data_IF_402750133667
#
_entry.id   IF_402750133667
#
_cell.length_a   1.000
_cell.length_b   1.000
_cell.length_c   1.000
_cell.angle_alpha   90.00
_cell.angle_beta   90.00
_cell.angle_gamma   90.00
#
_symmetry.space_group_name_H-M   'P 1'
#
loop_
_entity.id
_entity.type
_entity.pdbx_description
1 polymer ?
#
# COMPACT_ATOMS: atom_id res chain seq x y z
N UNK A 1 -19.01 -6.57 2.08
CA UNK A 1 -20.16 -5.49 1.41
C UNK A 1 -20.15 -4.46 2.17
N UNK A 2 -20.30 -4.15 3.30
CA UNK A 2 -20.68 -3.19 4.45
C UNK A 2 -19.90 -2.30 4.11
N UNK A 3 -18.20 -2.12 4.30
CA UNK A 3 -17.30 -1.19 4.09
C UNK A 3 -16.89 -1.13 2.59
N UNK A 4 -17.24 -1.90 1.25
CA UNK A 4 -17.04 -0.90 -0.03
C UNK A 4 -17.05 0.16 -0.31
N UNK A 5 -15.68 0.62 -0.78
CA UNK A 5 -15.68 2.28 -1.09
C UNK A 5 -15.36 2.39 -2.21
N UNK A 6 -15.33 3.84 -3.27
CA UNK A 6 -14.47 3.84 -4.14
C UNK A 6 -13.67 5.32 -4.08
N UNK A 7 -12.75 5.89 -4.88
CA UNK A 7 -12.12 7.16 -4.75
C UNK A 7 -12.77 8.27 -4.89
N UNK A 8 -13.76 7.91 -5.86
CA UNK A 8 -14.40 8.82 -6.10
C UNK A 8 -15.77 9.81 -4.80
N UNK A 9 -15.77 8.90 -3.90
CA UNK A 9 -16.47 9.35 -2.57
C UNK A 9 -15.72 10.41 -1.55
N UNK A 10 -14.79 10.20 -2.43
CA UNK A 10 -13.67 11.44 -1.55
C UNK A 10 -13.72 12.78 -2.14
N UNK A 11 -13.77 13.80 -1.71
CA UNK A 11 -13.48 15.08 -2.47
C UNK A 11 -11.68 15.67 -1.94
N UNK A 12 -10.87 15.67 -3.37
CA UNK A 12 -10.00 16.39 -3.36
C UNK A 12 -9.28 17.92 -3.51
N UNK A 13 -11.01 18.52 -3.63
CA UNK A 13 -10.67 19.81 -3.92
C UNK A 13 -9.99 20.71 -3.21
N UNK A 14 -9.62 20.66 -2.03
CA UNK A 14 -9.64 21.46 -1.18
C UNK A 14 -7.80 20.90 -0.84
N UNK A 15 -7.23 19.83 -1.34
CA UNK A 15 -6.66 19.61 -1.27
C UNK A 15 -5.04 19.94 -2.80
N UNK A 16 -6.02 20.03 -3.73
CA UNK A 16 -5.86 20.96 -4.86
C UNK A 16 -5.44 22.45 -4.35
N UNK A 17 -6.48 22.86 -3.77
CA UNK A 17 -6.21 24.46 -3.51
C UNK A 17 -5.29 24.53 -2.26
N UNK A 18 -4.65 23.76 -1.36
CA UNK A 18 -3.52 23.78 -0.43
C UNK A 18 -2.27 23.48 -1.00
N UNK A 19 -2.22 22.20 -2.34
CA UNK A 19 -1.10 22.45 -2.71
C UNK A 19 -0.67 23.05 -3.83
N UNK A 20 -1.70 24.07 -4.43
CA UNK A 20 -1.08 25.15 -5.52
C UNK A 20 -1.32 26.65 -4.58
N UNK A 21 -1.40 26.84 -3.06
CA UNK A 21 -1.29 27.83 -2.76
C UNK A 21 0.52 27.48 -1.91
N UNK A 22 1.27 28.80 -2.70
CA UNK A 22 2.70 28.54 -1.69
C UNK A 22 2.87 28.85 -0.43
N UNK A 23 1.62 29.53 0.11
CA UNK A 23 1.82 29.70 1.57
C UNK A 23 1.43 28.50 2.25
N UNK A 24 0.72 27.78 1.62
CA UNK A 24 0.10 26.33 2.82
C UNK A 24 1.30 25.46 3.38
N UNK A 25 2.32 25.03 2.37
CA UNK A 25 2.99 23.88 2.35
C UNK A 25 4.50 24.37 2.07
N UNK A 26 5.41 23.76 3.00
CA UNK A 26 6.64 24.13 1.97
C UNK A 26 7.18 23.36 1.82
N UNK A 27 8.52 23.48 0.63
CA UNK A 27 9.03 22.40 -0.22
C UNK A 27 9.34 21.32 0.31
N UNK A 28 9.83 20.61 1.89
CA UNK A 28 10.20 19.89 2.55
C UNK A 28 8.87 18.97 2.71
N UNK A 29 7.25 19.69 3.05
CA UNK A 29 6.44 19.11 3.55
C UNK A 29 5.99 18.43 2.10
N UNK A 30 5.46 19.40 1.05
CA UNK A 30 5.32 18.56 -0.29
C UNK A 30 6.92 17.71 -0.64
N UNK A 31 7.64 17.04 -0.41
CA UNK A 31 8.38 16.30 -0.59
C UNK A 31 8.42 14.90 0.61
N UNK A 32 8.25 15.05 1.31
CA UNK A 32 7.42 13.89 2.46
C UNK A 32 5.69 13.78 1.82
N UNK A 33 5.19 14.35 1.38
CA UNK A 33 4.19 14.10 0.88
C UNK A 33 3.94 12.74 -0.74
N UNK A 34 5.03 13.65 -1.14
CA UNK A 34 5.64 12.82 -2.65
C UNK A 34 6.10 11.58 -2.35
N UNK A 35 7.12 11.06 -1.31
CA UNK A 35 7.64 10.46 -0.79
C UNK A 35 6.74 9.41 -0.45
N UNK A 36 5.84 9.69 0.74
CA UNK A 36 4.63 8.87 1.42
C UNK A 36 4.13 8.63 0.32
N UNK A 37 3.42 9.00 -0.85
CA UNK A 37 2.59 8.62 -1.92
C UNK A 37 3.41 7.76 -2.70
N UNK A 38 4.32 8.10 -2.94
CA UNK A 38 5.35 7.35 -3.87
C UNK A 38 5.86 5.48 -3.39
N UNK A 39 5.98 5.67 -2.07
CA UNK A 39 6.28 4.42 -1.11
C UNK A 39 5.02 3.69 -1.24
N UNK A 40 3.95 4.10 -0.57
CA UNK A 40 2.37 3.00 -0.59
C UNK A 40 2.32 2.77 -1.89
N UNK A 41 1.86 3.74 -3.02
CA UNK A 41 1.73 3.31 -4.51
C UNK A 41 1.96 2.04 -4.67
N UNK A 42 3.29 1.96 -4.51
CA UNK A 42 4.28 0.70 -4.98
C UNK A 42 3.82 -0.68 -4.26
N UNK A 43 3.83 -0.17 -2.99
CA UNK A 43 4.00 -1.29 -1.89
C UNK A 43 2.18 -2.19 -2.50
N UNK A 44 1.46 -1.61 -2.40
CA UNK A 44 0.00 -2.47 -2.87
C UNK A 44 0.06 -2.79 -3.98
N UNK A 45 0.92 -2.12 -5.77
CA UNK A 45 0.73 -3.03 -7.01
C UNK A 45 2.27 -4.18 -6.87
N UNK A 46 2.86 -3.86 -5.46
CA UNK A 46 3.44 -5.31 -5.31
C UNK A 46 2.77 -6.19 -4.34
N UNK A 47 2.13 -6.36 -3.55
CA UNK A 47 0.90 -7.31 -2.83
C UNK A 47 -0.03 -7.35 -3.59
N UNK A 48 -1.09 -6.57 -4.41
CA UNK A 48 -2.07 -7.60 -5.15
C UNK A 48 -1.37 -8.63 -6.08
N UNK A 49 0.33 -9.01 -6.52
CA UNK A 49 0.56 -9.55 -7.56
C UNK A 49 1.18 -10.88 -6.32
N UNK A 50 1.84 -10.18 -5.17
CA UNK A 50 1.90 -11.28 -4.35
C UNK A 50 1.07 -12.47 -3.47
N UNK A 51 0.05 -11.53 -3.27
CA UNK A 51 -1.59 -12.26 -2.78
C UNK A 51 -1.76 -13.38 -4.12
N UNK A 52 -1.89 -12.85 -5.06
CA UNK A 52 -3.11 -14.05 -6.36
C UNK A 52 -1.54 -14.73 -6.60
N UNK A 53 -0.73 -14.46 -7.03
CA UNK A 53 0.40 -15.12 -7.43
C UNK A 53 1.36 -16.19 -6.99
N UNK A 54 1.59 -15.55 -5.59
CA UNK A 54 1.98 -16.57 -4.27
C UNK A 54 1.69 -16.80 -3.47
N UNK A 55 0.71 -16.62 -2.82
CA UNK A 55 0.48 -16.90 -1.49
C UNK A 55 -0.99 -17.83 -1.51
N UNK A 56 -1.83 -17.24 -2.81
CA UNK A 56 -3.57 -18.07 -2.81
C UNK A 56 -2.85 -19.20 -3.67
N UNK A 57 -2.07 -19.63 -3.93
CA UNK A 57 -2.04 -21.15 -4.53
C UNK A 57 -1.45 -21.87 -3.64
N UNK A 58 -1.36 -21.80 -2.25
CA UNK A 58 -0.67 -22.36 -1.71
C UNK A 58 -1.25 -22.74 -0.28
N UNK A 59 -3.05 -22.02 -0.66
CA UNK A 59 -4.36 -22.15 0.36
C UNK A 59 -4.95 -23.28 0.24
N UNK A 60 -5.30 -23.74 0.92
CA UNK A 60 -6.35 -24.92 0.59
C UNK A 60 -7.78 -24.31 1.31
N UNK A 61 -7.52 -23.64 1.74
CA UNK A 61 -9.07 -23.53 2.74
C UNK A 61 -10.25 -22.43 1.47
N UNK A 62 -11.20 -22.98 1.41
CA UNK A 62 -11.94 -22.05 0.18
C UNK A 62 -12.04 -20.53 1.07
N UNK A 63 -12.60 -20.97 2.15
CA UNK A 63 -12.90 -19.49 2.53
C UNK A 63 -11.97 -18.34 2.97
N UNK A 64 -10.66 -19.07 3.24
CA UNK A 64 -9.67 -18.04 3.18
C UNK A 64 -9.00 -17.54 1.93
N UNK A 65 -9.30 -18.63 0.55
CA UNK A 65 -9.02 -18.21 -0.74
C UNK A 65 -10.08 -17.06 -0.86
N UNK A 66 -11.53 -16.75 -0.49
CA UNK A 66 -12.40 -15.44 -0.58
C UNK A 66 -11.61 -14.10 -0.34
N UNK A 67 -10.55 -14.53 1.13
CA UNK A 67 -10.50 -13.56 1.72
C UNK A 67 -9.18 -12.80 1.30
N UNK A 68 -8.83 -13.64 0.93
CA UNK A 68 -7.52 -13.32 -0.10
C UNK A 68 -8.12 -12.73 -1.50
N UNK A 69 -8.79 -13.28 -2.03
CA UNK A 69 -9.19 -12.56 -3.35
C UNK A 69 -9.33 -11.02 -2.72
N UNK A 70 -10.32 -11.09 -1.82
CA UNK A 70 -11.02 -9.76 -1.40
C UNK A 70 -9.92 -8.74 -1.13
N UNK A 71 -8.98 -9.19 0.07
CA UNK A 71 -7.78 -8.16 0.25
C UNK A 71 -7.04 -7.94 -1.39
N UNK A 72 -6.52 -8.51 -2.46
CA UNK A 72 -6.31 -8.26 -3.59
C UNK A 72 -6.96 -7.51 -4.37
N UNK A 73 -8.69 -7.24 -4.85
CA UNK A 73 -9.41 -6.24 -4.87
C UNK A 73 -9.31 -5.12 -4.27
N UNK A 74 -8.92 -5.25 -2.79
CA UNK A 74 -8.80 -3.51 -1.95
C UNK A 74 -7.59 -3.52 -2.32
N UNK A 75 -6.31 -3.88 -2.14
CA UNK A 75 -5.02 -3.64 -2.98
C UNK A 75 -4.93 -3.04 -4.41
N UNK A 76 -5.79 -3.58 -5.43
CA UNK A 76 -6.20 -2.64 -6.27
C UNK A 76 -6.89 -1.71 -6.19
N UNK A 77 -7.87 -1.37 -5.36
CA UNK A 77 -8.63 -0.64 -5.01
C UNK A 77 -7.66 0.95 -4.44
N UNK A 78 -6.77 0.87 -3.55
CA UNK A 78 -5.75 1.07 -3.48
C UNK A 78 -4.54 1.94 -4.09
N UNK A 79 -4.22 1.24 -5.04
CA UNK A 79 -3.21 1.81 -5.78
C UNK A 79 -4.30 2.87 -7.02
N UNK A 80 -5.65 2.27 -7.34
CA UNK A 80 -6.08 3.58 -8.34
C UNK A 80 -6.39 5.17 -7.11
N UNK A 81 -6.65 4.96 -6.03
CA UNK A 81 -6.62 5.74 -4.97
C UNK A 81 -5.79 6.48 -4.97
N UNK A 82 -4.48 6.34 -5.29
CA UNK A 82 -3.04 6.70 -5.03
C UNK A 82 -2.74 7.48 -6.53
N UNK A 83 -3.81 6.91 -7.66
CA UNK A 83 -3.45 7.17 -9.04
C UNK A 83 -4.44 8.40 -9.28
N UNK A 84 -5.82 8.27 -8.29
CA UNK A 84 -6.42 9.81 -8.31
C UNK A 84 -5.64 10.67 -7.17
N UNK A 85 -5.20 10.69 -6.53
CA UNK A 85 -4.24 11.52 -5.22
C UNK A 85 -3.18 12.36 -6.69
N UNK A 86 -2.50 11.86 -7.14
CA UNK A 86 -1.42 11.91 -8.05
C UNK A 86 -1.60 12.43 -8.95
N UNK A 87 -2.73 12.29 -9.27
CA UNK A 87 -3.55 12.78 -11.35
C UNK A 87 -4.24 14.05 -10.54
N UNK A 88 -5.25 14.13 -8.88
CA UNK A 88 -5.84 15.48 -9.00
C UNK A 88 -4.82 16.46 -8.49
N UNK A 89 -3.54 16.52 -7.64
CA UNK A 89 -2.42 17.30 -7.56
C UNK A 89 -1.57 17.73 -8.55
N UNK A 90 -1.71 16.85 -10.43
CA UNK A 90 -1.06 17.83 -11.19
C UNK A 90 0.10 16.99 -11.26
N UNK A 91 0.98 15.82 -10.32
CA UNK A 91 2.04 15.27 -9.92
C UNK A 91 2.08 14.31 -11.28
N UNK A 92 3.72 14.53 -11.42
CA UNK A 92 4.40 13.44 -12.77
C UNK A 92 4.47 12.35 -12.68
N UNK A 93 3.16 11.12 -13.03
CA UNK A 93 3.14 10.33 -12.59
C UNK A 93 4.63 8.90 -12.81
N UNK A 94 5.42 9.85 -13.77
CA UNK A 94 6.61 8.55 -13.70
C UNK A 94 7.84 9.45 -12.69
N UNK A 95 7.55 10.22 -12.38
CA UNK A 95 8.71 10.74 -10.96
C UNK A 95 7.76 10.34 -9.58
N UNK A 96 6.45 9.82 -9.81
CA UNK A 96 6.22 9.52 -8.48
C UNK A 96 6.09 7.71 -8.23
N UNK A 97 5.67 7.19 -9.26
CA UNK A 97 5.99 5.75 -9.18
C UNK A 97 7.20 5.33 -9.36
N UNK A 98 8.24 6.62 -10.38
CA UNK A 98 9.78 6.18 -10.50
C UNK A 98 10.44 6.37 -9.07
N UNK A 99 10.43 6.92 -7.78
CA UNK A 99 11.16 7.13 -6.76
C UNK A 99 11.61 6.39 -6.25
N UNK A 100 10.53 5.35 -6.02
CA UNK A 100 11.19 4.17 -5.16
C UNK A 100 12.78 3.65 -5.56
N UNK A 101 12.96 3.81 -6.70
CA UNK A 101 13.98 3.02 -8.01
C UNK A 101 14.84 4.20 -7.25
N UNK A 102 14.94 5.50 -7.33
CA UNK A 102 15.75 6.70 -7.36
C UNK A 102 16.27 6.73 -6.03
N UNK A 103 15.04 7.09 -4.99
CA UNK A 103 15.37 7.23 -3.50
C UNK A 103 15.97 5.58 -2.79
N UNK A 104 17.20 5.92 -2.04
CA UNK A 104 17.86 5.17 -2.00
C UNK A 104 17.18 4.00 -0.39
N UNK A 105 16.67 4.72 0.28
CA UNK A 105 15.62 4.45 1.84
C UNK A 105 14.59 3.38 1.15
N UNK A 106 14.09 4.49 0.31
CA UNK A 106 12.27 3.55 -0.50
C UNK A 106 12.75 2.36 -1.10
N UNK A 107 13.68 2.31 -1.55
CA UNK A 107 14.46 1.24 -2.56
C UNK A 107 15.01 -0.36 -1.85
N UNK A 108 15.48 0.15 -0.60
CA UNK A 108 16.18 -0.92 0.33
C UNK A 108 14.66 -1.43 1.14
N UNK A 109 13.95 -0.46 1.30
CA UNK A 109 12.40 -1.41 2.02
C UNK A 109 11.72 -2.45 1.34
N UNK A 110 11.66 -1.49 -0.45
CA UNK A 110 10.71 -2.11 -1.20
C UNK A 110 11.56 -3.90 -1.48
N UNK A 111 12.75 -3.83 -1.46
CA UNK A 111 13.45 -4.73 -1.47
C UNK A 111 13.53 -5.91 -0.10
N UNK A 112 13.71 -5.27 0.84
CA UNK A 112 13.30 -6.30 2.13
C UNK A 112 11.63 -6.94 2.04
N UNK A 113 10.82 -6.25 1.78
CA UNK A 113 9.23 -7.26 1.28
C UNK A 113 9.54 -7.61 0.26
N UNK A 114 9.99 -7.77 -0.69
CA UNK A 114 10.45 -8.33 -1.88
C UNK A 114 11.11 -9.46 -1.61
N UNK A 115 12.21 -9.73 -0.95
CA UNK A 115 12.84 -10.64 -0.70
C UNK A 115 12.32 -12.04 0.20
N UNK A 116 11.30 -11.84 0.66
CA UNK A 116 10.76 -12.62 1.39
C UNK A 116 9.25 -13.46 0.12
N UNK A 117 8.80 -13.02 -0.83
CA UNK A 117 8.08 -12.85 -1.32
C UNK A 117 8.86 -13.70 -2.62
N UNK A 118 9.86 -13.40 -3.10
CA UNK A 118 11.13 -14.10 -3.75
C UNK A 118 10.94 -15.52 -3.34
N UNK A 119 11.44 -16.09 -2.42
CA UNK A 119 11.77 -16.97 -2.04
C UNK A 119 10.68 -18.37 -2.14
N UNK A 120 9.32 -17.50 -2.32
CA UNK A 120 8.13 -18.64 -2.63
C UNK A 120 7.60 -18.48 -3.87
N UNK A 121 8.45 -17.88 -5.15
CA UNK A 121 7.81 -17.37 -6.45
C UNK A 121 7.67 -18.47 -7.43
N UNK A 122 8.76 -19.40 -7.01
CA UNK A 122 9.04 -20.36 -7.91
C UNK A 122 7.93 -20.62 -8.22
N UNK A 123 7.76 -21.40 -9.39
CA UNK A 123 6.74 -22.35 -10.07
C UNK A 123 6.82 -23.62 -9.36
N UNK A 124 8.01 -24.01 -9.16
CA UNK A 124 8.50 -25.09 -8.07
C UNK A 124 8.03 -25.36 -6.98
N UNK A 125 8.20 -24.19 -6.49
CA UNK A 125 7.75 -24.06 -5.05
C UNK A 125 6.46 -24.63 -4.63
N UNK A 126 6.68 -25.61 -3.48
CA UNK A 126 5.50 -26.36 -2.71
C UNK A 126 5.84 -26.61 -1.29
N UNK A 127 5.01 -26.00 -0.78
CA UNK A 127 4.37 -26.50 0.72
C UNK A 127 4.83 -28.04 1.12
N UNK A 128 4.57 -28.34 2.38
CA UNK A 128 4.80 -29.78 2.74
C UNK A 128 6.18 -30.26 2.79
N UNK A 129 7.22 -29.35 3.12
CA UNK A 129 8.46 -30.30 3.70
C UNK A 129 8.51 -28.81 4.77
N UNK A 130 9.21 -29.29 5.82
CA UNK A 130 9.93 -28.28 7.06
C UNK A 130 10.50 -26.97 6.36
N UNK A 131 11.55 -27.27 5.59
CA UNK A 131 11.84 -26.23 4.82
C UNK A 131 11.01 -25.17 4.27
N UNK A 132 10.13 -25.66 3.44
CA UNK A 132 9.63 -24.99 2.66
C UNK A 132 8.08 -24.09 3.57
N UNK A 133 7.95 -24.88 4.17
CA UNK A 133 6.27 -24.49 5.36
C UNK A 133 6.87 -23.51 6.14
N UNK A 134 8.77 -23.59 6.45
CA UNK A 134 8.93 -22.08 7.22
C UNK A 134 9.45 -21.34 6.10
N UNK A 135 9.44 -21.40 4.85
CA UNK A 135 9.91 -20.16 3.73
C UNK A 135 8.12 -19.48 3.51
N UNK A 136 7.25 -20.32 3.31
CA UNK A 136 6.10 -19.56 3.44
C UNK A 136 5.41 -19.12 4.60
N UNK A 137 5.74 -19.37 5.72
CA UNK A 137 5.55 -18.80 7.19
C UNK A 137 6.44 -17.31 7.04
N UNK A 138 7.73 -17.15 6.36
CA UNK A 138 8.40 -16.07 6.66
C UNK A 138 7.81 -14.82 5.57
N UNK A 139 7.01 -15.58 4.61
CA UNK A 139 6.44 -14.82 3.88
C UNK A 139 4.92 -14.39 4.19
N UNK A 140 4.36 -15.23 4.80
CA UNK A 140 3.34 -14.69 5.91
C UNK A 140 3.37 -13.36 6.58
N UNK A 141 4.69 -13.76 7.44
CA UNK A 141 5.33 -12.77 8.64
C UNK A 141 5.76 -11.17 7.79
N UNK A 142 5.76 -11.85 6.59
CA UNK A 142 6.76 -10.47 5.69
C UNK A 142 5.32 -9.59 5.81
N UNK A 143 4.24 -10.14 5.17
CA UNK A 143 3.07 -9.25 4.63
C UNK A 143 2.29 -8.88 5.98
N UNK A 144 1.95 -9.38 7.50
CA UNK A 144 2.09 -9.28 8.50
C UNK A 144 2.96 -7.56 8.79
N UNK A 145 4.06 -7.92 8.75
CA UNK A 145 4.92 -6.50 8.53
C UNK A 145 4.77 -5.17 7.68
N UNK A 146 4.38 -5.65 6.78
CA UNK A 146 3.98 -4.68 5.46
C UNK A 146 2.77 -4.09 5.69
N UNK A 147 1.67 -4.77 6.11
CA UNK A 147 0.15 -4.40 6.34
C UNK A 147 0.21 -3.55 7.77
N UNK A 148 1.07 -3.95 8.77
CA UNK A 148 0.78 -3.66 10.19
C UNK A 148 1.77 -2.91 10.65
N UNK A 149 3.07 -2.21 9.88
CA UNK A 149 4.12 -1.69 10.19
C UNK A 149 4.53 -0.32 9.20
N UNK A 150 4.72 -1.18 8.23
CA UNK A 150 5.30 -0.04 6.71
C UNK A 150 4.06 0.63 6.34
N UNK A 151 3.33 0.39 6.01
CA UNK A 151 1.79 0.75 5.65
C UNK A 151 1.62 2.29 6.49
N UNK A 152 1.37 1.83 7.69
CA UNK A 152 0.96 2.69 8.57
C UNK A 152 2.43 4.07 9.09
N UNK A 153 3.38 3.38 8.79
CA UNK A 153 4.39 4.63 8.70
C UNK A 153 4.09 5.15 7.42
N UNK A 154 3.92 5.51 6.73
CA UNK A 154 3.56 6.47 5.67
C UNK A 154 2.53 7.00 6.21
N UNK A 155 1.32 6.64 6.59
CA UNK A 155 0.08 6.85 6.55
C UNK A 155 -0.26 8.10 7.68
N UNK A 156 0.79 7.63 9.06
CA UNK A 156 1.18 8.88 9.71
C UNK A 156 1.12 10.25 9.41
N UNK A 157 2.07 10.37 8.05
CA UNK A 157 2.05 11.65 7.48
C UNK A 157 1.25 11.95 6.54
N UNK A 158 -0.01 11.53 6.12
CA UNK A 158 -0.95 11.87 6.14
C UNK A 158 -1.54 12.71 6.76
N UNK A 159 -2.00 11.70 8.26
CA UNK A 159 -2.75 11.68 8.92
C UNK A 159 -2.14 13.08 10.06
N UNK A 160 -1.04 13.78 9.91
CA UNK A 160 -0.31 14.62 10.38
C UNK A 160 -0.84 15.88 9.38
N UNK A 161 -0.65 15.97 8.45
CA UNK A 161 -1.27 16.83 7.08
C UNK A 161 -2.69 17.00 7.66
N UNK A 162 -4.05 16.27 7.77
CA UNK A 162 -5.02 16.15 7.89
C UNK A 162 -5.26 16.86 9.52
N UNK A 163 -4.52 16.38 10.53
CA UNK A 163 -4.56 16.72 11.49
C UNK A 163 -4.33 18.48 11.37
N UNK A 164 -3.85 18.68 10.41
CA UNK A 164 -3.30 20.49 10.61
C UNK A 164 -4.31 21.11 10.03
N UNK A 165 -5.13 20.75 9.48
CA UNK A 165 -6.18 21.51 8.29
C UNK A 165 -5.27 21.59 7.25
N UNK A 166 -4.89 20.28 6.47
CA UNK A 166 -4.13 20.45 5.63
C UNK A 166 -4.01 18.88 4.79
N UNK A 167 -4.53 19.25 3.60
CA UNK A 167 -4.56 18.24 2.73
C UNK A 167 -5.87 17.30 3.04
N UNK A 168 -6.91 17.30 3.50
CA UNK A 168 -7.69 17.11 4.23
C UNK A 168 -8.65 15.62 3.30
N UNK A 169 -8.60 15.91 2.09
CA UNK A 169 -9.27 14.38 1.23
C UNK A 169 -7.99 13.41 0.99
N UNK A 170 -6.86 13.96 0.93
CA UNK A 170 -6.09 12.32 0.88
C UNK A 170 -5.79 11.78 2.55
N UNK A 171 -5.91 12.70 3.52
CA UNK A 171 -6.33 11.85 4.37
C UNK A 171 -7.17 11.17 5.11
N UNK A 172 -8.42 11.43 4.50
CA UNK A 172 -9.81 10.96 4.13
C UNK A 172 -9.49 9.51 3.81
N UNK A 173 -8.95 9.82 2.28
CA UNK A 173 -8.39 8.19 1.27
C UNK A 173 -7.79 7.41 1.94
N UNK A 174 -6.45 7.96 2.74
CA UNK A 174 -5.80 7.09 3.73
C UNK A 174 -6.87 7.07 5.08
N UNK A 175 -7.96 7.02 5.45
CA UNK A 175 -8.55 6.51 6.58
C UNK A 175 -9.40 5.23 5.98
N UNK A 176 -9.79 5.50 5.14
CA UNK A 176 -10.66 4.49 3.92
C UNK A 176 -9.27 3.15 3.74
N UNK A 177 -8.47 3.64 3.52
CA UNK A 177 -7.03 2.23 3.00
C UNK A 177 -6.91 1.91 4.26
N UNK A 178 -6.68 2.39 5.49
CA UNK A 178 -5.97 2.42 6.59
C UNK A 178 -7.27 1.58 7.32
N UNK A 179 -8.96 1.66 6.96
CA UNK A 179 -9.51 0.38 7.59
C UNK A 179 -9.68 -0.99 6.76
N UNK A 180 -9.03 -0.82 5.76
CA UNK A 180 -9.13 -2.10 5.14
C UNK A 180 -7.73 -2.45 5.16
N UNK A 181 -6.75 -2.10 5.64
CA UNK A 181 -5.42 -3.06 5.96
C UNK A 181 -5.65 -3.18 7.97
N UNK A 182 -6.10 -2.87 8.45
CA UNK A 182 -6.19 -3.47 9.92
C UNK A 182 -7.60 -4.56 9.23
N UNK A 183 -8.27 -4.72 8.50
CA UNK A 183 -9.02 -6.17 8.03
C UNK A 183 -7.48 -7.19 7.27
N UNK A 184 -6.75 -6.65 5.97
CA UNK A 184 -5.70 -7.59 6.08
C UNK A 184 -4.71 -7.82 6.86
N UNK A 185 -4.62 -7.49 7.69
CA UNK A 185 -3.71 -8.15 8.81
C UNK A 185 -4.21 -8.90 9.62
N UNK A 186 -5.24 -8.65 10.01
CA UNK A 186 -6.30 -9.58 10.73
C UNK A 186 -6.36 -11.25 9.77
N UNK A 187 -6.05 -11.06 8.34
CA UNK A 187 -6.94 -12.65 7.92
C UNK A 187 -5.36 -13.35 7.91
N UNK A 188 -4.30 -12.70 8.56
CA UNK A 188 -2.73 -12.75 8.66
C UNK A 188 -2.31 -13.47 10.26
N UNK A 189 -2.81 -13.05 10.99
CA UNK A 189 -2.62 -13.22 12.83
C UNK A 189 -3.67 -14.46 13.08
#
# INVERSE_FOLDING_TARGET
VKNTWVPQEVSLGKDVETWNNPNALTEQEKNVYKRSLAFVSNLDGLQTNNLVTNICKHITSPEVNLAIVRQAYEEALHVVSYATMIEALGLNPEEAYGLYRKDKELYEKNKRVLSAVNKISSPEFKTGTFENDQLFLEACIGNIILEGIYFYSAFLNFYTFKRNNRMPGSGEMIQFINRDEDMHLRLFI
#
